data_IF_293347173648
#
_entry.id   IF_293347173648
#
_cell.length_a   1.000
_cell.length_b   1.000
_cell.length_c   1.000
_cell.angle_alpha   90.00
_cell.angle_beta   90.00
_cell.angle_gamma   90.00
#
_symmetry.space_group_name_H-M   'P 1'
#
loop_
_entity.id
_entity.type
_entity.pdbx_description
1 polymer ?
#
# COMPACT_ATOMS: atom_id res chain seq x y z
N UNK A 1 -3.12 -3.48 22.14
CA UNK A 1 -1.75 -4.71 21.27
C UNK A 1 -1.07 -3.41 20.93
N UNK A 2 0.36 -3.35 21.38
CA UNK A 2 1.53 -2.76 20.89
C UNK A 2 2.44 -3.46 20.03
N UNK A 3 2.49 -3.37 19.02
CA UNK A 3 3.23 -4.01 18.12
C UNK A 3 4.83 -3.89 18.42
N UNK A 4 5.28 -4.90 19.01
CA UNK A 4 6.85 -4.81 19.60
C UNK A 4 7.68 -4.81 18.14
N UNK A 5 7.91 -3.89 17.30
CA UNK A 5 8.58 -4.03 16.17
C UNK A 5 10.18 -4.03 16.43
N UNK A 6 10.99 -4.99 15.87
CA UNK A 6 12.61 -3.99 16.04
C UNK A 6 13.19 -3.57 14.61
N UNK A 7 13.95 -2.98 14.89
CA UNK A 7 14.18 -1.29 14.65
C UNK A 7 14.42 -2.08 13.09
N UNK A 8 14.92 -2.77 12.06
CA UNK A 8 14.99 -2.81 11.15
C UNK A 8 14.00 -3.95 10.32
N UNK A 9 12.85 -4.15 11.21
CA UNK A 9 11.16 -4.38 10.53
C UNK A 9 10.58 -3.43 10.22
N UNK A 10 11.04 -1.99 11.52
CA UNK A 10 10.14 -1.15 11.55
C UNK A 10 10.67 -0.38 10.17
N UNK A 11 11.86 0.10 9.92
CA UNK A 11 12.11 0.58 8.85
C UNK A 11 11.30 -0.31 7.29
N UNK A 12 11.40 -1.56 7.13
CA UNK A 12 10.76 -2.43 5.67
C UNK A 12 9.34 -1.90 5.84
N UNK A 13 8.59 -2.31 7.34
CA UNK A 13 7.02 -1.50 7.18
C UNK A 13 6.97 -0.01 6.57
N UNK A 14 8.16 0.49 7.08
CA UNK A 14 7.44 2.34 6.76
C UNK A 14 8.08 2.51 5.17
N UNK A 15 8.89 1.65 4.66
CA UNK A 15 8.82 1.93 3.30
C UNK A 15 7.77 0.80 2.63
N UNK A 16 7.31 0.15 2.94
CA UNK A 16 6.21 -0.74 2.46
C UNK A 16 5.03 0.48 2.28
N UNK A 17 4.85 1.06 3.48
CA UNK A 17 3.51 1.72 3.77
C UNK A 17 3.64 3.23 3.15
N UNK A 18 4.78 3.79 2.67
CA UNK A 18 5.01 4.83 1.56
C UNK A 18 4.87 4.44 0.37
N UNK A 19 5.08 3.28 -0.02
CA UNK A 19 4.70 2.77 -0.77
C UNK A 19 3.19 2.44 -1.86
N UNK A 20 2.14 2.01 -0.46
CA UNK A 20 1.11 2.22 -0.87
C UNK A 20 0.47 3.49 -0.61
N UNK A 21 1.05 4.43 0.20
CA UNK A 21 0.69 6.18 0.13
C UNK A 21 0.80 6.34 -1.16
N UNK A 22 1.75 6.41 -1.76
CA UNK A 22 2.47 6.46 -3.17
C UNK A 22 1.56 6.16 -4.25
N UNK A 23 0.68 4.65 -4.27
CA UNK A 23 -0.30 4.39 -5.28
C UNK A 23 -1.59 4.70 -4.74
N UNK A 24 -2.03 5.06 -3.28
CA UNK A 24 -3.31 5.79 -3.57
C UNK A 24 -3.42 7.17 -3.64
N UNK A 25 -2.17 7.80 -3.46
CA UNK A 25 -2.15 8.98 -4.10
C UNK A 25 -1.73 9.51 -5.97
N UNK A 26 -1.55 8.42 -6.71
CA UNK A 26 -1.47 7.90 -8.25
C UNK A 26 -3.09 7.37 -8.25
N UNK A 27 -3.86 7.24 -7.22
CA UNK A 27 -5.55 7.21 -7.86
C UNK A 27 -5.65 8.36 -7.56
N UNK A 28 -5.72 8.75 -6.61
CA UNK A 28 -6.20 10.38 -6.39
C UNK A 28 -5.98 11.44 -7.57
N UNK A 29 -4.63 11.07 -8.02
CA UNK A 29 -4.35 12.40 -9.09
C UNK A 29 -5.06 11.42 -10.37
N UNK A 30 -5.39 10.42 -10.81
CA UNK A 30 -5.94 9.54 -11.78
C UNK A 30 -7.43 9.98 -12.17
N UNK A 31 -8.04 10.22 -10.78
CA UNK A 31 -9.64 10.83 -10.70
C UNK A 31 -9.41 11.96 -10.96
N UNK A 32 -8.66 13.00 -10.61
CA UNK A 32 -8.76 14.33 -10.76
C UNK A 32 -8.70 15.02 -12.38
N UNK A 33 -7.99 13.43 -13.13
CA UNK A 33 -7.12 13.51 -14.54
C UNK A 33 -8.14 13.19 -15.18
N UNK A 34 -9.81 12.74 -14.74
CA UNK A 34 -10.57 11.73 -15.17
C UNK A 34 -10.35 10.72 -16.02
N UNK A 35 -9.23 10.04 -15.42
CA UNK A 35 -9.11 8.71 -16.39
C UNK A 35 -9.69 7.55 -16.29
N UNK A 36 -9.55 7.00 -17.20
CA UNK A 36 -10.95 5.81 -17.19
C UNK A 36 -11.52 5.15 -16.20
N UNK A 37 -12.14 4.23 -16.11
CA UNK A 37 -12.28 3.54 -14.53
C UNK A 37 -11.62 2.67 -14.62
N UNK A 38 -11.19 1.24 -15.79
CA UNK A 38 -10.76 0.08 -15.42
C UNK A 38 -9.59 0.15 -15.42
N UNK A 39 -8.50 1.76 -15.58
CA UNK A 39 -7.23 1.99 -15.17
C UNK A 39 -6.89 1.95 -13.87
N UNK A 40 -8.47 2.99 -13.36
CA UNK A 40 -8.12 3.12 -11.79
C UNK A 40 -8.49 1.61 -10.58
N UNK A 41 -9.52 0.90 -11.63
CA UNK A 41 -9.98 -0.74 -10.86
C UNK A 41 -8.45 -1.39 -11.25
N UNK A 42 -7.49 -1.01 -11.56
CA UNK A 42 -6.77 -1.71 -12.14
C UNK A 42 -5.15 -1.32 -10.63
N UNK A 43 -5.18 -0.13 -10.63
CA UNK A 43 -4.48 0.63 -9.55
C UNK A 43 -4.70 -0.05 -7.98
N UNK A 44 -6.37 0.17 -8.00
CA UNK A 44 -6.84 -0.56 -7.00
C UNK A 44 -6.83 -2.21 -6.40
N UNK A 45 -6.57 -2.94 -7.76
CA UNK A 45 -6.24 -4.39 -7.58
C UNK A 45 -4.58 -4.36 -6.81
N UNK A 46 -3.93 -3.32 -7.50
CA UNK A 46 -2.39 -3.47 -7.23
C UNK A 46 -2.28 -3.00 -6.03
N UNK A 47 -3.14 -2.18 -5.47
CA UNK A 47 -3.05 -1.59 -3.75
C UNK A 47 -3.49 -2.62 -3.05
N UNK A 48 -4.71 -3.31 -3.60
CA UNK A 48 -5.54 -4.60 -2.13
C UNK A 48 -4.07 -5.47 -3.28
N UNK A 49 -3.31 -5.77 -3.47
CA UNK A 49 -2.32 -6.38 -3.11
C UNK A 49 -0.91 -6.32 -2.28
N UNK A 50 -0.63 -5.16 -2.60
CA UNK A 50 0.54 -4.65 -1.70
C UNK A 50 -0.11 -4.27 -0.50
N UNK A 51 -1.47 -4.58 0.10
CA UNK A 51 -2.27 -4.59 1.45
C UNK A 51 -2.29 -6.07 2.23
N UNK A 52 -2.37 -7.28 0.94
CA UNK A 52 -2.48 -8.24 1.22
C UNK A 52 -0.90 -8.69 1.51
N UNK A 53 0.27 -8.23 0.74
CA UNK A 53 1.23 -8.46 1.04
C UNK A 53 1.99 -8.15 2.27
N UNK A 54 1.63 -6.89 2.46
CA UNK A 54 2.09 -6.34 4.57
C UNK A 54 0.94 -6.77 5.32
N UNK A 55 0.07 -7.43 5.55
CA UNK A 55 -0.71 -8.03 6.22
C UNK A 55 -0.14 -9.31 6.63
N UNK A 56 0.43 -10.10 5.58
CA UNK A 56 1.32 -11.66 5.26
C UNK A 56 2.80 -11.23 6.02
N UNK A 57 3.15 -10.05 5.89
CA UNK A 57 4.42 -9.74 6.68
C UNK A 57 4.46 -9.40 8.27
N UNK A 58 3.15 -8.50 8.55
CA UNK A 58 2.77 -8.44 10.17
C UNK A 58 2.24 -9.58 10.82
N UNK A 59 1.72 -10.38 10.32
CA UNK A 59 1.37 -11.77 10.49
C UNK A 59 2.35 -12.92 10.81
N UNK A 60 3.67 -12.87 10.35
CA UNK A 60 4.88 -13.85 10.27
C UNK A 60 5.65 -12.89 10.95
N UNK A 61 5.47 -11.74 11.96
CA UNK A 61 6.42 -11.08 12.53
C UNK A 61 6.49 -11.65 14.24
#
# INVERSE_FOLDING_TARGET
>A
MKVRIVQKQKKNLETRLKTIEGQVRGIAKMVAEDKYCNDILIQLLAINKSLKSLNKKILKM
#
